data_IF_025458711525
#
_entry.id   IF_025458711525
#
_cell.length_a   1.000
_cell.length_b   1.000
_cell.length_c   1.000
_cell.angle_alpha   90.00
_cell.angle_beta   90.00
_cell.angle_gamma   90.00
#
_symmetry.space_group_name_H-M   'P 1'
#
loop_
_entity.id
_entity.type
_entity.pdbx_description
1 polymer ?
#
# COMPACT_ATOMS: atom_id res chain seq x y z
N UNK A 1 24.06 -42.24 24.14
CA UNK A 1 23.06 -41.29 24.72
C UNK A 1 23.47 -39.94 24.88
N UNK A 2 24.01 -39.82 23.39
CA UNK A 2 24.46 -38.51 22.75
C UNK A 2 23.51 -37.92 21.53
N UNK A 3 23.40 -39.11 20.53
CA UNK A 3 22.28 -38.67 19.83
C UNK A 3 21.01 -37.64 19.98
N UNK A 4 20.33 -38.01 21.13
CA UNK A 4 19.55 -37.07 21.62
C UNK A 4 19.72 -35.37 22.02
N UNK A 5 20.83 -34.92 21.98
CA UNK A 5 21.31 -33.41 22.19
C UNK A 5 21.54 -32.85 20.63
N UNK A 6 21.84 -33.86 20.01
CA UNK A 6 22.35 -32.81 18.86
C UNK A 6 21.09 -32.48 17.80
N UNK A 7 20.04 -33.37 18.09
CA UNK A 7 18.39 -33.52 17.55
C UNK A 7 17.71 -32.20 18.26
N UNK A 8 18.22 -31.63 19.08
CA UNK A 8 17.28 -30.28 19.94
C UNK A 8 18.04 -29.32 19.72
N UNK A 9 19.27 -28.88 19.23
CA UNK A 9 19.96 -27.90 19.10
C UNK A 9 19.46 -27.32 17.15
N UNK A 10 19.32 -28.40 16.35
CA UNK A 10 19.22 -28.38 15.43
C UNK A 10 17.90 -27.51 15.27
N UNK A 11 16.60 -28.08 16.27
CA UNK A 11 15.54 -27.47 16.26
C UNK A 11 15.29 -26.12 16.64
N UNK A 12 16.07 -25.81 17.19
CA UNK A 12 16.43 -24.20 17.80
C UNK A 12 16.67 -23.42 17.16
N UNK A 13 17.59 -23.57 15.85
CA UNK A 13 18.10 -22.62 14.97
C UNK A 13 17.24 -22.15 13.82
N UNK A 14 16.22 -23.48 14.00
CA UNK A 14 14.83 -22.61 12.50
C UNK A 14 14.16 -21.69 13.33
N UNK A 15 14.35 -20.95 14.44
CA UNK A 15 13.21 -19.81 15.04
C UNK A 15 14.09 -18.82 14.63
N UNK A 16 14.90 -19.16 13.65
CA UNK A 16 15.93 -17.31 13.60
C UNK A 16 15.00 -16.80 11.72
N UNK A 17 14.28 -17.61 10.91
CA UNK A 17 13.87 -16.76 10.10
C UNK A 17 12.71 -16.06 10.08
N UNK A 18 13.99 -13.96 10.03
CA UNK A 18 13.30 -13.28 10.47
C UNK A 18 12.08 -13.13 9.64
N UNK A 19 10.74 -12.73 9.74
CA UNK A 19 9.68 -12.63 9.08
C UNK A 19 10.13 -11.66 8.07
N UNK A 20 9.63 -12.04 6.42
CA UNK A 20 9.54 -10.79 5.75
C UNK A 20 8.78 -9.92 5.89
N UNK A 21 8.74 -8.99 6.44
CA UNK A 21 8.13 -7.86 6.30
C UNK A 21 8.15 -7.17 5.30
N UNK A 22 6.96 -7.51 4.31
CA UNK A 22 6.88 -7.43 2.63
C UNK A 22 6.34 -5.76 2.97
N UNK A 23 6.33 -4.87 2.12
CA UNK A 23 6.40 -3.31 2.24
C UNK A 23 4.97 -3.18 2.26
N UNK A 24 4.20 -2.17 3.09
CA UNK A 24 3.08 -2.23 3.41
C UNK A 24 1.98 -1.33 2.87
N UNK A 25 1.46 -1.32 1.48
CA UNK A 25 0.50 -1.32 1.27
C UNK A 25 -0.68 -1.58 1.97
N UNK A 26 -1.94 -1.35 2.30
CA UNK A 26 -2.68 -2.63 2.82
C UNK A 26 -4.42 -1.49 2.59
N UNK A 27 -5.51 -1.98 2.06
CA UNK A 27 -5.28 -2.92 1.36
C UNK A 27 -4.78 -2.50 -0.52
N UNK A 28 -4.28 -3.69 -0.90
CA UNK A 28 -3.72 -3.53 -2.10
C UNK A 28 -5.19 -3.11 -3.27
N UNK A 29 -6.19 -4.21 -2.89
CA UNK A 29 -7.41 -3.86 -3.42
C UNK A 29 -8.48 -3.40 -2.48
N UNK A 30 -9.32 -2.33 -3.43
CA UNK A 30 -10.49 -2.27 -2.35
C UNK A 30 -11.54 -1.77 -3.53
N UNK A 31 -13.11 -1.84 -3.18
CA UNK A 31 -13.87 -1.91 -4.16
C UNK A 31 -15.01 -1.59 -2.87
N UNK A 32 -15.77 0.13 -3.60
CA UNK A 32 -16.91 -0.10 -2.87
C UNK A 32 -18.05 1.14 -3.53
N UNK A 33 -19.07 1.10 -2.79
CA UNK A 33 -19.91 2.48 -3.37
C UNK A 33 -20.02 3.54 -2.34
N UNK A 34 -19.91 4.67 -3.09
CA UNK A 34 -20.34 6.10 -2.54
C UNK A 34 -21.64 6.98 -2.66
N UNK A 35 -22.17 7.54 -2.11
CA UNK A 35 -23.18 8.31 -2.10
C UNK A 35 -23.04 9.58 -2.96
N UNK A 36 -22.15 9.96 -2.91
CA UNK A 36 -21.52 11.43 -3.83
C UNK A 36 -20.75 11.24 -4.60
N UNK A 37 -19.82 11.89 -5.29
CA UNK A 37 -19.21 12.05 -6.86
C UNK A 37 -18.09 11.84 -6.11
N UNK A 38 -17.61 11.37 -4.81
CA UNK A 38 -16.21 11.70 -4.49
C UNK A 38 -16.12 10.12 -3.28
N UNK A 39 -15.15 9.35 -3.96
CA UNK A 39 -14.73 7.86 -3.42
C UNK A 39 -13.28 8.40 -2.73
N UNK A 40 -13.97 8.02 -1.03
CA UNK A 40 -12.50 7.55 -0.25
C UNK A 40 -12.02 6.33 -0.22
N UNK A 41 -10.97 6.03 0.34
CA UNK A 41 -10.07 4.75 0.57
C UNK A 41 -9.44 5.14 1.87
N UNK A 42 -9.08 4.27 2.98
CA UNK A 42 -8.31 4.31 3.85
C UNK A 42 -7.10 3.34 3.61
N UNK A 43 -6.05 3.50 3.89
CA UNK A 43 -4.80 2.68 3.32
C UNK A 43 -3.79 3.03 4.52
N UNK A 44 -2.72 2.15 4.76
CA UNK A 44 -2.69 2.15 5.77
C UNK A 44 -0.54 1.82 4.76
N UNK A 45 0.07 2.58 5.00
CA UNK A 45 1.56 2.50 4.22
C UNK A 45 2.22 2.12 5.32
N UNK A 46 3.40 1.40 5.41
CA UNK A 46 4.08 0.73 6.54
C UNK A 46 5.84 1.02 6.00
N UNK A 47 6.51 1.31 6.70
CA UNK A 47 7.87 0.71 6.69
C UNK A 47 8.77 -0.26 6.84
N UNK A 48 9.01 -1.25 6.10
CA UNK A 48 9.75 -2.78 6.20
C UNK A 48 11.05 -2.45 6.27
N UNK A 49 11.52 -1.63 6.32
CA UNK A 49 13.24 -1.22 6.43
C UNK A 49 13.51 -1.14 8.02
N UNK A 50 15.04 -1.42 7.77
CA UNK A 50 15.77 -1.37 9.48
C UNK A 50 16.04 0.13 9.51
N UNK A 51 15.58 0.82 8.72
CA UNK A 51 16.10 2.63 8.57
C UNK A 51 14.81 2.97 8.28
N UNK A 52 14.59 4.65 9.13
CA UNK A 52 13.91 5.49 9.17
C UNK A 52 13.85 5.90 7.55
N UNK A 53 13.03 6.17 6.99
CA UNK A 53 12.68 6.09 6.07
C UNK A 53 11.67 7.04 5.25
N UNK A 54 11.58 8.17 4.17
CA UNK A 54 10.38 8.84 3.81
C UNK A 54 9.98 8.35 2.27
N UNK A 55 8.73 8.18 2.25
CA UNK A 55 7.34 7.61 1.27
C UNK A 55 6.63 8.86 0.75
N UNK A 56 6.66 8.56 -0.25
CA UNK A 56 6.08 9.49 -1.27
C UNK A 56 4.44 8.31 -1.88
N UNK A 57 3.94 9.35 -1.86
CA UNK A 57 2.52 8.40 -2.02
C UNK A 57 1.79 9.08 -3.70
N UNK A 58 1.38 8.45 -4.64
CA UNK A 58 0.36 8.77 -5.92
C UNK A 58 -0.02 8.71 -6.23
N UNK A 59 -1.42 9.18 -6.53
CA UNK A 59 -2.73 8.38 -7.44
C UNK A 59 -2.39 8.28 -8.90
N UNK A 60 -2.45 6.84 -9.39
CA UNK A 60 -2.07 7.08 -10.74
C UNK A 60 -3.16 6.54 -11.40
N UNK A 61 -3.21 6.61 -12.80
CA UNK A 61 -3.69 5.28 -13.68
C UNK A 61 -4.45 3.82 -13.15
N UNK A 62 -4.61 3.28 -13.31
CA UNK A 62 -4.99 1.63 -13.15
C UNK A 62 -3.62 1.36 -13.87
N UNK A 63 -3.16 1.57 -15.02
CA UNK A 63 -1.94 1.02 -14.95
C UNK A 63 -0.49 1.32 -14.69
N UNK A 64 -0.88 2.38 -13.72
CA UNK A 64 0.53 2.58 -12.72
C UNK A 64 1.79 3.06 -14.09
N UNK A 65 0.78 4.35 -14.55
CA UNK A 65 1.59 4.76 -16.21
C UNK A 65 2.25 6.10 -15.63
N UNK A 66 0.55 6.90 -15.38
CA UNK A 66 0.51 8.31 -15.13
C UNK A 66 0.02 8.25 -14.05
N UNK A 67 0.33 10.27 -13.46
CA UNK A 67 -0.25 10.46 -12.09
C UNK A 67 -1.90 11.05 -12.69
N UNK A 68 -2.68 11.58 -12.35
CA UNK A 68 -4.06 11.68 -12.49
C UNK A 68 -4.36 12.75 -11.63
N UNK A 69 -5.06 13.98 -12.50
CA UNK A 69 -5.60 14.95 -11.27
C UNK A 69 -6.62 15.34 -10.89
N UNK A 70 -7.60 14.44 -10.79
CA UNK A 70 -8.64 14.11 -9.95
C UNK A 70 -8.85 13.23 -8.91
N UNK A 71 -7.84 12.65 -8.27
CA UNK A 71 -7.13 12.21 -7.24
C UNK A 71 -6.71 12.98 -5.84
N UNK A 72 -6.50 12.79 -4.83
CA UNK A 72 -6.02 13.31 -3.91
C UNK A 72 -5.72 12.45 -2.71
N UNK A 73 -4.33 12.53 -2.50
CA UNK A 73 -3.77 12.07 -0.86
C UNK A 73 -3.54 13.12 0.32
N UNK A 74 -4.46 12.60 1.10
CA UNK A 74 -4.22 13.50 2.62
C UNK A 74 -2.69 13.52 2.85
N UNK A 75 -1.61 12.69 2.64
CA UNK A 75 -0.45 13.16 3.60
C UNK A 75 0.27 12.07 1.92
N UNK A 76 1.03 13.30 0.98
CA UNK A 76 1.33 12.55 -0.09
C UNK A 76 2.95 12.11 -0.06
N UNK A 77 3.46 13.10 0.91
CA UNK A 77 5.15 12.70 1.54
C UNK A 77 5.07 12.84 2.97
N UNK A 78 5.40 11.59 3.38
CA UNK A 78 5.78 11.44 4.65
C UNK A 78 7.02 10.34 5.22
N UNK A 79 7.42 10.70 6.67
CA UNK A 79 8.83 9.96 7.36
C UNK A 79 7.97 8.88 8.08
N UNK A 80 8.69 7.56 8.31
CA UNK A 80 8.25 6.73 8.97
C UNK A 80 9.56 6.06 9.76
N UNK A 81 9.47 5.97 11.33
CA UNK A 81 10.56 5.03 11.23
C UNK A 81 10.31 3.64 11.44
N UNK A 82 11.28 2.70 11.43
CA UNK A 82 11.37 1.45 11.19
C UNK A 82 10.20 0.60 11.73
N UNK A 83 9.81 -0.38 10.78
CA UNK A 83 8.47 -1.10 11.85
C UNK A 83 7.09 -0.18 12.02
N UNK A 84 7.38 1.24 11.81
CA UNK A 84 5.98 1.88 12.05
C UNK A 84 5.18 2.01 10.60
N UNK A 85 3.95 2.29 10.64
CA UNK A 85 2.71 2.12 10.00
C UNK A 85 2.08 3.63 10.27
N UNK A 86 1.19 3.74 9.16
CA UNK A 86 0.54 5.32 8.78
C UNK A 86 -0.62 5.05 8.07
N UNK A 87 -1.51 5.34 8.38
CA UNK A 87 -3.35 5.81 7.61
C UNK A 87 -3.01 6.58 6.82
N UNK A 88 -3.78 6.77 5.75
CA UNK A 88 -3.77 7.81 4.50
C UNK A 88 -5.19 7.88 4.09
N UNK A 89 -5.81 8.84 3.40
CA UNK A 89 -6.89 8.90 3.10
C UNK A 89 -6.42 9.72 1.50
N UNK A 90 -7.10 8.29 0.24
CA UNK A 90 -7.05 8.87 -1.10
C UNK A 90 -8.32 8.76 -1.27
N UNK A 91 -8.83 9.59 -1.99
CA UNK A 91 -9.98 10.32 -2.44
C UNK A 91 -9.75 10.58 -4.16
N UNK A 92 -10.88 10.38 -4.77
CA UNK A 92 -11.04 10.78 -6.33
C UNK A 92 -12.40 10.69 -6.86
N UNK A 93 -13.06 11.62 -7.40
CA UNK A 93 -14.41 11.99 -8.29
C UNK A 93 -14.61 10.88 -9.12
N UNK A 94 -15.60 10.59 -9.16
CA UNK A 94 -16.01 9.86 -10.02
C UNK A 94 -17.11 11.08 -10.94
N UNK A 95 -17.29 10.27 -12.18
CA UNK A 95 -18.11 11.03 -12.85
C UNK A 95 -18.91 10.24 -12.95
N UNK A 96 -20.22 11.26 -12.64
CA UNK A 96 -21.29 10.84 -13.01
C UNK A 96 -22.58 10.32 -13.93
N UNK A 97 -21.65 10.76 -14.81
CA UNK A 97 -22.23 10.23 -16.19
C UNK A 97 -21.77 8.75 -16.45
N UNK A 98 -20.15 8.31 -15.58
CA UNK A 98 -19.73 7.19 -15.88
C UNK A 98 -19.96 6.16 -15.07
N UNK A 99 -20.64 7.00 -13.54
CA UNK A 99 -21.30 5.66 -12.50
C UNK A 99 -20.17 5.03 -11.67
N UNK A 100 -18.75 4.42 -12.45
CA UNK A 100 -17.86 4.02 -11.77
C UNK A 100 -16.41 4.78 -12.60
N UNK A 101 -15.71 4.29 -11.58
CA UNK A 101 -13.85 4.57 -11.63
C UNK A 101 -13.29 3.69 -11.22
N UNK A 102 -11.85 3.59 -11.56
CA UNK A 102 -10.79 2.43 -11.23
C UNK A 102 -9.79 3.78 -10.97
N UNK A 103 -8.87 3.65 -10.10
CA UNK A 103 -7.83 4.68 -9.86
C UNK A 103 -6.42 3.79 -9.56
N UNK A 104 -5.50 3.72 -9.54
CA UNK A 104 -4.36 3.33 -9.01
C UNK A 104 -4.09 4.15 -8.06
N UNK A 105 -3.19 3.43 -6.86
CA UNK A 105 -2.18 4.69 -6.00
C UNK A 105 -1.11 3.49 -5.71
N UNK A 106 -0.10 4.24 -5.85
CA UNK A 106 1.80 3.68 -5.74
C UNK A 106 2.32 4.13 -4.68
N UNK A 107 3.07 3.62 -3.94
CA UNK A 107 4.08 4.34 -2.59
C UNK A 107 5.40 3.85 -2.77
N UNK A 108 6.54 4.77 -3.24
CA UNK A 108 8.00 4.48 -3.18
C UNK A 108 8.29 5.41 -2.14
N UNK A 109 9.65 4.59 -1.78
CA UNK A 109 10.45 5.42 -0.95
C UNK A 109 11.22 5.84 -1.32
N UNK A 110 11.60 7.39 -1.11
CA UNK A 110 12.23 8.33 -1.72
C UNK A 110 13.97 8.39 -0.86
N UNK A 111 14.09 7.76 -0.03
CA UNK A 111 15.40 7.94 0.47
C UNK A 111 16.38 6.78 -0.67
N UNK A 112 15.74 5.79 -1.41
CA UNK A 112 16.28 4.37 -1.88
C UNK A 112 16.99 5.55 -3.57
N UNK A 113 17.93 4.81 -3.43
CA UNK A 113 19.06 5.50 -5.17
C UNK A 113 19.26 3.98 -5.17
N UNK A 114 19.00 3.88 -6.84
CA UNK A 114 19.70 2.94 -7.35
C UNK A 114 18.66 2.58 -8.96
N UNK A 115 18.97 1.21 -9.80
CA UNK A 115 18.54 1.36 -10.76
C UNK A 115 17.16 0.21 -10.71
N UNK A 116 16.64 0.14 -9.41
CA UNK A 116 15.37 -0.50 -8.91
C UNK A 116 14.78 0.13 -7.87
N UNK A 117 13.94 0.83 -8.17
CA UNK A 117 13.12 1.69 -7.10
C UNK A 117 11.49 0.34 -6.39
N UNK A 118 11.60 0.28 -5.50
CA UNK A 118 10.85 -0.49 -4.93
C UNK A 118 9.51 0.44 -4.73
N UNK A 119 8.62 -0.13 -5.61
CA UNK A 119 7.46 0.80 -6.11
C UNK A 119 6.34 -0.35 -5.62
N UNK A 120 4.93 -0.16 -4.63
CA UNK A 120 4.18 -0.67 -4.41
C UNK A 120 2.68 -0.06 -4.73
N UNK A 121 1.96 -1.29 -5.71
CA UNK A 121 0.74 -0.13 -5.70
C UNK A 121 -0.46 -0.81 -5.86
N UNK A 122 -1.68 -0.45 -6.05
CA UNK A 122 -2.85 -0.75 -5.58
C UNK A 122 -4.01 -0.38 -6.49
N UNK A 123 -5.12 -0.85 -6.76
CA UNK A 123 -6.02 -0.18 -7.54
C UNK A 123 -7.65 -0.52 -6.77
N UNK A 124 -8.38 0.67 -7.13
CA UNK A 124 -9.29 1.13 -6.30
C UNK A 124 -10.69 1.53 -7.32
N UNK A 125 -11.53 0.81 -6.47
CA UNK A 125 -12.81 0.79 -7.89
C UNK A 125 -14.11 1.80 -6.73
N UNK A 126 -14.17 2.70 -6.82
CA UNK A 126 -15.70 3.34 -6.39
C UNK A 126 -16.77 3.53 -7.72
N UNK A 127 -18.05 3.37 -7.42
CA UNK A 127 -19.13 3.23 -7.96
C UNK A 127 -20.48 4.53 -7.08
N UNK A 128 -21.27 4.94 -7.46
CA UNK A 128 -21.86 5.67 -7.10
C UNK A 128 -23.33 4.52 -6.48
N UNK A 129 -23.58 4.79 -5.39
CA UNK A 129 -24.91 3.81 -4.96
C UNK A 129 -26.12 4.13 -6.17
N UNK A 130 -26.62 2.75 -5.84
CA UNK A 130 -27.76 2.01 -6.44
C UNK A 130 -27.20 1.96 -8.03
N UNK A 131 -26.18 2.02 -8.38
CA UNK A 131 -25.65 1.48 -9.56
C UNK A 131 -25.37 0.23 -10.05
N UNK A 132 -24.79 -0.37 -9.28
CA UNK A 132 -24.58 -1.95 -9.03
C UNK A 132 -25.66 -2.90 -8.51
N UNK A 133 -26.57 -3.94 -9.01
CA UNK A 133 -27.76 -4.75 -8.52
C UNK A 133 -26.96 -5.86 -7.76
#
# INVERSE_FOLDING_TARGET
MQLKLFALVVCLLALGAGGAAAQSLSPMRAEGATPSDIKGFRLTVGNPYKARMTFIVMAMDPKFEVEIAQAAVSVPEFRLAPGASRPIVVQFRIDPALKERTIGVCVQPKDLEGPILPRVCGTYTGWLAGTRR
#
